data_IF_562050976954
#
_entry.id   IF_562050976954
#
_cell.length_a   1.000
_cell.length_b   1.000
_cell.length_c   1.000
_cell.angle_alpha   90.00
_cell.angle_beta   90.00
_cell.angle_gamma   90.00
#
_symmetry.space_group_name_H-M   'P 1'
#
loop_
_entity.id
_entity.type
_entity.pdbx_description
1 polymer ?
#
# COMPACT_ATOMS: atom_id res chain seq x y z
N UNK A 1 -13.08 -19.99 -11.76
CA UNK A 1 -12.43 -18.93 -10.31
C UNK A 1 -11.61 -19.80 -9.17
N UNK A 2 -12.20 -21.40 -9.69
CA UNK A 2 -11.86 -22.22 -8.26
C UNK A 2 -10.11 -22.70 -8.15
N UNK A 3 -9.41 -22.39 -9.06
CA UNK A 3 -7.97 -22.52 -8.82
C UNK A 3 -7.37 -21.15 -8.59
N UNK A 4 -8.26 -20.22 -8.75
CA UNK A 4 -7.37 -18.98 -8.06
C UNK A 4 -7.51 -19.11 -6.52
N UNK A 5 -9.02 -19.65 -6.15
CA UNK A 5 -9.47 -19.58 -5.20
C UNK A 5 -8.56 -20.57 -4.06
N UNK A 6 -7.98 -21.13 -4.67
CA UNK A 6 -6.85 -22.54 -3.65
C UNK A 6 -5.45 -22.22 -3.62
N UNK A 7 -4.86 -20.59 -4.17
CA UNK A 7 -3.88 -19.85 -4.29
C UNK A 7 -4.01 -18.86 -3.51
N UNK A 8 -2.57 -18.56 -3.07
CA UNK A 8 -2.71 -17.07 -2.40
C UNK A 8 -2.13 -15.98 -3.85
N UNK A 9 -3.51 -14.98 -3.79
CA UNK A 9 -2.94 -14.26 -5.06
C UNK A 9 -2.68 -13.43 -4.84
N UNK A 10 -1.40 -12.96 -5.63
CA UNK A 10 -0.35 -11.66 -5.94
C UNK A 10 -1.42 -10.62 -7.33
N UNK A 11 -1.49 -9.60 -6.72
CA UNK A 11 -2.18 -8.61 -7.46
C UNK A 11 -1.42 -7.69 -8.35
N UNK A 12 -1.36 -7.64 -9.61
CA UNK A 12 -0.18 -6.34 -10.51
C UNK A 12 -1.39 -5.21 -10.86
N UNK A 13 -1.02 -4.09 -10.58
CA UNK A 13 -1.56 -2.82 -11.66
C UNK A 13 -0.59 -2.59 -12.32
N UNK A 14 -1.00 -2.71 -14.13
CA UNK A 14 0.00 -1.82 -14.91
C UNK A 14 -0.98 -0.43 -14.99
N UNK A 15 -0.32 0.31 -14.93
CA UNK A 15 -0.30 1.69 -15.34
C UNK A 15 -0.10 2.63 -16.80
N UNK A 16 -0.76 2.88 -17.57
CA UNK A 16 -0.30 3.47 -18.64
C UNK A 16 -0.07 5.51 -18.08
N UNK A 17 0.90 5.78 -18.49
CA UNK A 17 1.25 7.22 -17.89
C UNK A 17 1.04 8.26 -18.72
N UNK A 18 0.59 8.16 -20.03
CA UNK A 18 0.10 8.69 -21.33
C UNK A 18 -0.33 7.92 -22.62
N UNK A 19 -1.38 8.59 -23.28
CA UNK A 19 -2.12 8.15 -24.76
C UNK A 19 -0.49 7.81 -25.47
N UNK A 20 -0.08 9.05 -25.50
CA UNK A 20 0.76 9.62 -26.51
C UNK A 20 1.95 8.08 -26.30
N UNK A 21 2.08 7.48 -25.59
CA UNK A 21 3.83 6.77 -25.48
C UNK A 21 5.17 7.53 -25.33
N UNK A 22 4.81 8.69 -25.07
CA UNK A 22 5.99 9.73 -24.78
C UNK A 22 6.54 9.21 -23.23
N UNK A 23 8.14 8.91 -23.43
CA UNK A 23 8.33 9.13 -21.93
C UNK A 23 8.35 10.19 -21.27
N UNK A 24 8.21 10.42 -19.64
CA UNK A 24 8.51 10.79 -18.89
C UNK A 24 6.88 12.41 -18.77
N UNK A 25 6.08 12.08 -20.21
CA UNK A 25 5.18 12.79 -20.06
C UNK A 25 3.72 11.20 -18.95
N UNK A 26 3.01 12.50 -17.68
CA UNK A 26 1.75 12.25 -17.16
C UNK A 26 0.57 12.52 -17.09
N UNK A 27 -0.04 12.02 -17.68
CA UNK A 27 -1.72 12.66 -17.65
C UNK A 27 -2.38 12.22 -16.80
N UNK A 28 -2.04 13.15 -15.40
CA UNK A 28 -3.26 13.14 -14.10
C UNK A 28 -4.86 12.28 -14.27
N UNK A 29 -5.42 12.41 -14.97
CA UNK A 29 -6.71 12.15 -15.69
C UNK A 29 -7.03 10.82 -15.99
N UNK A 30 -6.01 10.62 -16.25
CA UNK A 30 -6.25 9.34 -16.88
C UNK A 30 -5.80 8.48 -16.36
N UNK A 31 -4.87 8.48 -15.89
CA UNK A 31 -4.02 7.34 -14.32
C UNK A 31 -4.80 7.99 -13.29
N UNK A 32 -5.82 9.02 -12.98
CA UNK A 32 -6.74 8.53 -11.83
C UNK A 32 -8.11 7.47 -11.85
N UNK A 33 -8.29 7.74 -13.31
CA UNK A 33 -9.33 6.67 -13.92
C UNK A 33 -9.10 5.28 -14.16
N UNK A 34 -7.97 5.02 -14.41
CA UNK A 34 -7.24 3.66 -14.30
C UNK A 34 -7.21 3.60 -12.58
N UNK A 35 -6.65 4.07 -11.83
CA UNK A 35 -6.64 3.79 -10.66
C UNK A 35 -7.82 3.39 -9.84
N UNK A 36 -8.88 4.08 -10.03
CA UNK A 36 -10.42 4.03 -9.99
C UNK A 36 -10.56 2.55 -10.68
N UNK A 37 -11.28 2.71 -12.02
CA UNK A 37 -11.65 1.56 -12.49
C UNK A 37 -10.79 0.22 -12.63
N UNK A 38 -9.18 0.22 -12.15
CA UNK A 38 -8.64 -0.61 -11.25
C UNK A 38 -8.85 -0.96 -9.83
N UNK A 39 -9.69 -0.66 -9.07
CA UNK A 39 -9.70 -0.95 -7.77
C UNK A 39 -8.87 -0.42 -6.67
N UNK A 40 -7.70 0.01 -7.21
CA UNK A 40 -6.61 0.73 -6.23
C UNK A 40 -7.13 1.66 -5.23
N UNK A 41 -7.77 2.32 -5.45
CA UNK A 41 -8.54 3.51 -4.73
C UNK A 41 -9.55 3.01 -4.17
N UNK A 42 -10.22 1.67 -3.95
CA UNK A 42 -11.39 1.46 -3.05
C UNK A 42 -10.54 0.11 -2.53
N UNK A 43 -9.78 -0.04 -2.97
CA UNK A 43 -8.74 -1.46 -2.10
C UNK A 43 -7.62 -0.67 -1.11
N UNK A 44 -7.17 0.70 -1.16
CA UNK A 44 -6.76 1.59 -0.25
C UNK A 44 -8.52 2.06 1.07
N UNK A 45 -9.27 2.33 0.08
CA UNK A 45 -10.25 2.83 1.32
C UNK A 45 -10.81 1.59 1.77
N UNK A 46 -10.73 -0.03 1.83
CA UNK A 46 -11.01 -0.50 2.84
C UNK A 46 -9.82 -0.79 3.54
N UNK A 47 -8.86 -0.80 3.18
CA UNK A 47 -7.06 -0.43 4.17
C UNK A 47 -7.91 0.83 5.50
N UNK A 48 -8.08 1.36 4.95
CA UNK A 48 -8.21 2.97 5.88
C UNK A 48 -9.10 2.70 6.72
N UNK A 49 -10.48 1.71 6.74
CA UNK A 49 -11.45 1.41 7.45
C UNK A 49 -11.18 0.45 8.18
N UNK A 50 -10.06 0.18 8.56
CA UNK A 50 -9.23 -0.57 9.55
C UNK A 50 -7.93 0.00 10.06
N UNK A 51 -6.91 -1.12 10.29
CA UNK A 51 -5.57 -0.46 10.51
C UNK A 51 -4.82 -0.78 9.59
N UNK A 52 -4.30 -0.13 8.57
CA UNK A 52 -3.63 -0.51 7.32
C UNK A 52 -1.79 -0.22 8.11
N UNK A 53 -1.31 0.29 9.18
CA UNK A 53 0.04 0.42 9.36
C UNK A 53 0.14 -0.91 10.45
N UNK A 54 0.87 -1.84 9.86
CA UNK A 54 1.19 -2.66 10.87
C UNK A 54 2.75 -3.11 11.14
N UNK A 55 3.07 -3.01 12.29
CA UNK A 55 4.90 -3.25 12.39
C UNK A 55 5.07 -4.28 13.42
N UNK A 56 5.85 -5.21 13.23
CA UNK A 56 6.12 -5.97 14.49
C UNK A 56 6.64 -5.57 15.61
N UNK A 57 6.49 -5.99 16.66
CA UNK A 57 6.92 -5.42 18.09
C UNK A 57 8.55 -5.13 17.93
N UNK A 58 9.41 -5.61 17.30
CA UNK A 58 10.81 -5.16 17.40
C UNK A 58 11.03 -3.84 16.57
N UNK A 59 10.29 -3.39 15.45
CA UNK A 59 10.07 -2.38 14.60
C UNK A 59 9.87 -1.08 15.28
N UNK A 60 8.78 -1.53 15.92
CA UNK A 60 7.99 -0.59 16.62
C UNK A 60 9.25 -0.06 18.05
N UNK A 61 9.84 -0.66 18.48
CA UNK A 61 10.56 -0.94 20.00
C UNK A 61 11.56 -0.09 19.51
N UNK A 62 12.33 -0.52 18.27
CA UNK A 62 13.41 0.50 17.68
C UNK A 62 13.53 1.57 17.23
N UNK A 63 12.15 1.65 16.85
CA UNK A 63 11.44 3.38 16.08
C UNK A 63 11.00 4.13 16.90
N UNK A 64 10.16 3.83 18.22
CA UNK A 64 9.79 4.64 19.32
C UNK A 64 10.35 4.51 20.43
N UNK A 65 11.16 3.34 21.08
CA UNK A 65 11.39 3.01 22.19
C UNK A 65 12.48 4.41 22.90
N UNK A 66 12.88 5.17 21.76
CA UNK A 66 13.89 6.54 22.59
C UNK A 66 12.46 7.56 23.12
N UNK A 67 11.43 7.53 22.95
CA UNK A 67 10.31 8.40 23.26
C UNK A 67 9.85 8.08 24.68
N UNK A 68 9.92 6.51 25.32
CA UNK A 68 9.32 6.20 26.29
C UNK A 68 10.84 5.61 27.54
N UNK A 69 12.17 6.78 26.80
CA UNK A 69 13.48 6.53 28.01
C UNK A 69 12.82 5.40 29.21
N UNK A 70 11.89 6.25 30.10
CA UNK A 70 11.65 6.17 31.86
C UNK A 70 11.55 4.13 31.53
N UNK A 71 10.95 3.93 30.68
CA UNK A 71 10.42 2.15 30.81
C UNK A 71 11.72 1.87 30.16
N UNK A 72 12.54 2.07 29.20
CA UNK A 72 13.66 1.17 28.67
C UNK A 72 14.94 0.74 29.62
N UNK A 73 15.15 1.55 31.04
CA UNK A 73 15.92 1.73 31.82
C UNK A 73 16.16 0.34 32.82
N UNK A 74 15.04 -0.61 32.92
CA UNK A 74 15.22 -1.41 33.70
C UNK A 74 15.60 -2.81 32.95
N UNK A 75 17.03 -2.89 32.75
CA UNK A 75 17.41 -3.95 32.59
C UNK A 75 19.35 -4.26 33.06
#
# INVERSE_FOLDING_TARGET
METLSSTEPHYIRCIKPNSLNCPQKFENGSVLQQLQSGGVLEAIRISLAGYPTRRTYSEFIDRFGLLVQEYMGER
#
